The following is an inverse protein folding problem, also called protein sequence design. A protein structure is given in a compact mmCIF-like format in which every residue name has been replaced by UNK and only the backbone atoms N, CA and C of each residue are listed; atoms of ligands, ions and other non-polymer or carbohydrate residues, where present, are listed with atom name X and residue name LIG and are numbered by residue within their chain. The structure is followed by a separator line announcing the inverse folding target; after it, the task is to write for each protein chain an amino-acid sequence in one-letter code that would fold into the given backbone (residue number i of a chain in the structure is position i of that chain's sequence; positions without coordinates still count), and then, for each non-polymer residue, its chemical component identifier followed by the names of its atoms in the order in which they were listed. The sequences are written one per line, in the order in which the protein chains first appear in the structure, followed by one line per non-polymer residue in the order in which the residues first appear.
data_IF_705085991685
#
_entry.id   IF_705085991685
#
_cell.length_a   1.000
_cell.length_b   1.000
_cell.length_c   1.000
_cell.angle_alpha   90.00
_cell.angle_beta   90.00
_cell.angle_gamma   90.00
#
_symmetry.space_group_name_H-M   'P 1'
#
loop_
_entity.id
_entity.type
_entity.pdbx_description
1 polymer ?
#
# COMPACT_ATOMS: atom_id res chain seq x y z
N UNK A 1 -7.99 8.58 -1.40
CA UNK A 1 -9.35 8.64 -0.73
C UNK A 1 -8.85 8.18 0.68
N UNK A 2 -9.54 9.03 1.73
CA UNK A 2 -9.42 9.19 2.87
C UNK A 2 -9.64 7.44 3.66
N UNK A 3 -11.20 6.73 3.02
CA UNK A 3 -11.00 5.10 3.37
C UNK A 3 -9.91 4.24 3.16
N UNK A 4 -9.05 4.48 1.83
CA UNK A 4 -8.38 3.62 1.87
C UNK A 4 -6.75 4.11 2.75
N UNK A 5 -6.55 5.23 2.84
CA UNK A 5 -5.75 5.47 3.81
C UNK A 5 -5.83 4.53 5.17
N UNK A 6 -6.92 5.27 5.54
CA UNK A 6 -7.20 4.31 6.92
C UNK A 6 -7.31 2.80 6.75
N UNK A 7 -7.62 2.07 5.77
CA UNK A 7 -7.48 0.77 5.70
C UNK A 7 -5.98 0.28 5.47
N UNK A 8 -4.73 1.20 4.76
CA UNK A 8 -3.69 0.92 4.88
C UNK A 8 -3.02 0.97 6.48
N UNK A 9 -3.73 1.90 6.82
CA UNK A 9 -2.98 2.16 8.46
C UNK A 9 -3.38 1.35 9.22
N UNK A 10 -4.97 0.64 8.79
CA UNK A 10 -5.40 -0.43 9.91
C UNK A 10 -4.55 -1.75 9.84
N UNK A 11 -3.82 -2.22 8.69
CA UNK A 11 -3.37 -3.25 7.67
C UNK A 11 -2.16 -3.19 8.60
N UNK A 12 -1.28 -2.39 8.74
CA UNK A 12 -0.13 -1.62 8.96
C UNK A 12 -0.13 -1.98 10.18
N UNK A 13 -0.78 -1.56 11.12
CA UNK A 13 -0.66 -1.72 12.53
C UNK A 13 -1.16 -2.78 12.69
N UNK A 14 -1.79 -3.69 12.49
CA UNK A 14 -2.41 -4.59 12.79
C UNK A 14 -0.80 -6.08 12.19
N UNK A 15 0.02 -5.61 11.36
CA UNK A 15 1.06 -6.40 10.97
C UNK A 15 2.14 -6.05 11.90
N UNK A 16 2.32 -4.66 12.27
CA UNK A 16 3.37 -4.86 13.32
C UNK A 16 2.94 -5.48 14.95
N UNK A 17 1.62 -5.48 15.14
CA UNK A 17 1.11 -5.90 16.49
C UNK A 17 1.62 -7.56 16.55
N UNK A 18 1.49 -8.27 15.25
CA UNK A 18 1.66 -9.37 15.13
C UNK A 18 3.00 -9.95 15.43
N UNK A 19 3.78 -8.88 14.33
CA UNK A 19 5.10 -9.16 14.29
C UNK A 19 5.86 -8.67 15.76
N UNK A 20 5.46 -7.92 17.01
CA UNK A 20 5.56 -7.57 18.14
C UNK A 20 5.56 -8.73 18.97
N UNK A 21 3.85 -9.21 18.78
CA UNK A 21 4.09 -10.47 19.74
C UNK A 21 4.72 -11.92 19.13
N UNK A 22 5.40 -11.66 18.35
CA UNK A 22 5.64 -12.95 17.32
C UNK A 22 4.73 -14.30 16.88
N UNK A 23 3.19 -14.13 16.91
CA UNK A 23 2.33 -14.46 16.35
C UNK A 23 2.11 -14.11 14.61
N UNK A 24 1.60 -15.40 14.09
CA UNK A 24 0.93 -14.96 12.42
C UNK A 24 -0.65 -15.49 12.52
N UNK A 25 -1.02 -14.43 11.31
CA UNK A 25 -2.05 -14.41 11.04
C UNK A 25 -2.68 -15.77 11.36
N UNK A 26 -4.26 -16.28 11.51
CA UNK A 26 -5.22 -16.92 11.32
C UNK A 26 -5.30 -17.19 9.61
N UNK A 27 -4.98 -18.76 9.06
CA UNK A 27 -4.85 -19.02 7.40
C UNK A 27 -5.91 -18.73 6.61
N UNK A 28 -6.75 -18.69 7.51
CA UNK A 28 -8.31 -18.01 7.27
C UNK A 28 -8.52 -16.62 6.30
N UNK A 29 -7.55 -15.79 6.90
CA UNK A 29 -7.53 -14.42 6.77
C UNK A 29 -6.34 -14.45 6.11
N UNK A 30 -5.37 -14.87 6.02
CA UNK A 30 -4.31 -14.67 4.66
C UNK A 30 -4.95 -14.14 3.08
N UNK A 31 -4.14 -13.21 3.23
CA UNK A 31 -4.36 -12.46 1.30
C UNK A 31 -4.53 -13.49 0.52
N UNK A 32 -5.15 -13.62 -0.26
CA UNK A 32 -5.54 -14.59 -1.45
C UNK A 32 -4.52 -13.58 -2.54
N UNK A 33 -4.09 -14.31 -3.32
CA UNK A 33 -3.10 -13.77 -4.61
C UNK A 33 -4.25 -12.85 -5.42
N UNK A 34 -5.79 -14.00 -5.67
CA UNK A 34 -6.61 -12.93 -6.57
C UNK A 34 -7.10 -11.56 -5.63
N UNK A 35 -7.26 -11.31 -4.16
CA UNK A 35 -7.57 -10.60 -3.89
C UNK A 35 -7.02 -9.33 -3.33
N UNK A 36 -5.30 -9.47 -4.10
CA UNK A 36 -4.28 -8.61 -4.13
C UNK A 36 -4.74 -7.51 -4.95
N UNK A 37 -5.12 -6.01 -4.26
CA UNK A 37 -5.48 -4.81 -5.19
C UNK A 37 -4.24 -3.76 -5.14
N UNK A 38 -3.10 -3.71 -6.40
CA UNK A 38 -2.44 -2.60 -6.31
C UNK A 38 -2.81 -1.34 -6.24
N UNK A 39 -4.01 -0.88 -5.09
CA UNK A 39 -4.37 0.43 -5.01
C UNK A 39 -3.61 1.54 -5.45
N UNK A 40 -2.45 1.47 -4.72
CA UNK A 40 -1.36 2.33 -4.74
C UNK A 40 -0.53 2.78 -6.23
N UNK A 41 -0.45 1.75 -7.29
CA UNK A 41 0.02 1.78 -8.30
C UNK A 41 -0.10 2.64 -9.09
N UNK A 42 -1.34 3.15 -9.71
CA UNK A 42 -1.99 4.29 -10.46
C UNK A 42 -1.40 5.53 -9.82
N UNK A 43 -1.54 5.88 -8.54
CA UNK A 43 -1.39 7.21 -7.91
C UNK A 43 0.45 7.24 -8.26
N UNK A 44 1.57 6.22 -7.84
CA UNK A 44 2.33 6.01 -7.95
C UNK A 44 2.86 6.97 -9.38
N UNK A 45 2.43 5.93 -10.36
CA UNK A 45 2.76 6.25 -11.95
C UNK A 45 2.77 7.91 -12.09
N UNK A 46 1.06 8.33 -11.53
CA UNK A 46 0.98 9.77 -11.75
C UNK A 46 1.97 10.46 -11.40
N UNK A 47 2.59 10.25 -9.97
CA UNK A 47 3.10 11.54 -9.53
C UNK A 47 4.84 11.15 -9.90
N UNK A 48 5.13 9.87 -10.71
CA UNK A 48 6.38 9.47 -11.47
C UNK A 48 6.49 10.08 -13.08
N UNK A 49 5.26 10.63 -13.23
CA UNK A 49 4.95 11.09 -14.72
C UNK A 49 5.11 12.57 -14.61
N UNK A 50 4.32 13.01 -13.50
CA UNK A 50 4.30 14.86 -13.38
C UNK A 50 5.88 14.98 -12.63
N UNK A 51 6.87 13.81 -12.43
CA UNK A 51 8.26 14.18 -11.87
C UNK A 51 8.69 14.15 -12.62
N UNK A 52 8.79 13.32 -14.12
CA UNK A 52 9.65 13.43 -15.31
C UNK A 52 9.44 14.40 -16.41
N UNK A 53 8.09 15.22 -16.11
CA UNK A 53 7.79 16.18 -16.95
C UNK A 53 8.12 17.42 -16.23
N UNK A 54 8.44 18.02 -15.10
CA UNK A 54 9.02 19.07 -13.99
C UNK A 54 10.75 18.85 -14.53
N UNK A 55 10.94 18.01 -14.59
CA UNK A 55 13.17 16.91 -15.02
C UNK A 55 13.06 17.71 -16.05
N UNK A 56 11.93 17.26 -17.35
CA UNK A 56 12.16 17.96 -18.87
C UNK A 56 11.97 19.65 -19.14
N UNK A 57 10.76 19.90 -18.19
CA UNK A 57 10.82 21.19 -18.25
C UNK A 57 11.93 22.10 -17.98
N UNK A 58 12.67 21.78 -16.99
CA UNK A 58 13.87 22.53 -16.16
C UNK A 58 15.10 22.09 -17.18
N UNK A 59 15.09 21.39 -17.79
CA UNK A 59 16.12 21.01 -18.49
C UNK A 59 16.39 21.61 -19.89
#
# INVERSE_FOLDING_TARGET
PAHLVDERNYRLIRAIQLSVQKIILPKEEWTKFEDDKLYLTPIVEQVKKERLEREKWEK
#
